data_IF_430555942897
#
_entry.id   IF_430555942897
#
_cell.length_a   1.000
_cell.length_b   1.000
_cell.length_c   1.000
_cell.angle_alpha   90.00
_cell.angle_beta   90.00
_cell.angle_gamma   90.00
#
_symmetry.space_group_name_H-M   'P 1'
#
loop_
_entity.id
_entity.type
_entity.pdbx_description
1 polymer ?
#
# COMPACT_ATOMS: atom_id res chain seq x y z
N UNK A 1 1.71 25.06 9.92
CA UNK A 1 1.19 23.35 9.17
C UNK A 1 1.14 24.42 7.77
N UNK A 2 1.44 24.43 6.46
CA UNK A 2 0.51 24.66 5.20
C UNK A 2 0.83 23.92 4.51
N UNK A 3 0.24 23.86 3.46
CA UNK A 3 0.36 23.06 1.78
C UNK A 3 0.91 24.66 0.96
N UNK A 4 2.00 23.53 -0.64
CA UNK A 4 2.37 24.10 -1.31
C UNK A 4 1.13 24.50 -2.39
N UNK A 5 1.10 25.57 -3.08
CA UNK A 5 -0.17 26.55 -3.98
C UNK A 5 -0.36 25.48 -4.67
N UNK A 6 0.12 24.41 -5.25
CA UNK A 6 -0.20 22.94 -6.45
C UNK A 6 -0.99 21.78 -4.75
N UNK A 7 -0.73 21.97 -3.71
CA UNK A 7 -1.16 20.85 -2.83
C UNK A 7 -0.34 19.66 -2.49
N UNK A 8 0.67 19.84 -3.27
CA UNK A 8 1.58 18.65 -3.98
C UNK A 8 2.08 18.23 -2.55
N UNK A 9 2.90 19.37 -1.84
CA UNK A 9 3.77 19.10 -0.53
C UNK A 9 3.25 19.80 1.05
N UNK A 10 3.45 19.05 1.45
CA UNK A 10 2.35 19.54 3.61
C UNK A 10 3.72 19.74 3.89
N UNK A 11 4.12 21.16 4.66
CA UNK A 11 5.14 21.50 5.27
C UNK A 11 4.37 21.32 6.74
N UNK A 12 4.79 20.34 7.75
CA UNK A 12 4.57 20.72 9.22
C UNK A 12 5.70 21.02 10.09
N UNK A 13 5.67 21.74 10.94
CA UNK A 13 6.94 22.07 12.26
C UNK A 13 6.51 21.05 13.36
N UNK A 14 7.38 20.87 14.14
CA UNK A 14 7.74 19.88 14.78
C UNK A 14 8.54 20.06 16.04
N UNK A 15 8.29 19.77 17.33
CA UNK A 15 8.67 20.61 18.41
C UNK A 15 10.53 20.30 18.66
N UNK A 16 11.03 18.73 18.38
CA UNK A 16 12.06 17.91 17.83
C UNK A 16 12.90 19.49 17.17
N UNK A 17 12.32 20.47 17.00
CA UNK A 17 13.07 21.99 16.25
C UNK A 17 13.48 21.57 14.54
N UNK A 18 12.34 20.59 14.36
CA UNK A 18 12.63 20.03 12.58
C UNK A 18 10.92 20.45 11.58
N UNK A 19 11.41 21.34 10.40
CA UNK A 19 10.39 20.92 9.41
C UNK A 19 10.92 19.78 8.72
N UNK A 20 9.33 19.44 8.63
CA UNK A 20 9.06 18.09 7.65
C UNK A 20 8.03 18.64 6.50
N UNK A 21 8.80 17.87 5.26
CA UNK A 21 7.96 18.23 4.06
C UNK A 21 7.36 16.72 4.00
N UNK A 22 6.17 16.61 3.63
CA UNK A 22 5.47 15.47 3.16
C UNK A 22 4.66 15.53 1.83
N UNK A 23 5.41 14.48 1.13
CA UNK A 23 4.33 14.35 -0.51
C UNK A 23 2.80 13.82 0.24
N UNK A 24 1.75 14.42 -1.04
CA UNK A 24 0.39 14.39 -0.45
C UNK A 24 -0.26 13.73 -1.46
N UNK A 25 0.86 13.75 -3.01
CA UNK A 25 0.46 12.95 -3.93
C UNK A 25 0.26 11.58 -3.70
N UNK A 26 -1.19 10.86 -4.11
CA UNK A 26 -1.06 9.39 -3.19
C UNK A 26 -0.01 8.32 -4.02
N UNK A 27 0.07 8.82 -5.65
CA UNK A 27 0.11 7.84 -6.33
C UNK A 27 1.89 7.83 -6.30
N UNK A 28 2.69 9.10 -6.00
CA UNK A 28 3.99 9.05 -5.95
C UNK A 28 4.18 8.56 -5.06
N UNK A 29 3.68 8.36 -3.50
CA UNK A 29 3.41 7.83 -2.40
C UNK A 29 3.78 6.13 -2.92
N UNK A 30 2.76 5.64 -3.33
CA UNK A 30 2.84 3.98 -3.52
C UNK A 30 3.67 4.04 -4.69
N UNK A 31 3.97 5.09 -5.47
CA UNK A 31 5.55 4.53 -6.49
C UNK A 31 6.32 4.28 -5.49
N UNK A 32 6.68 5.31 -4.58
CA UNK A 32 8.00 5.21 -3.76
C UNK A 32 7.84 4.15 -2.81
N UNK A 33 6.83 3.81 -2.11
CA UNK A 33 6.11 2.51 -1.52
C UNK A 33 6.71 1.44 -1.73
N UNK A 34 6.33 1.38 -3.41
CA UNK A 34 6.42 0.15 -4.14
C UNK A 34 8.04 -0.36 -4.62
N UNK A 35 9.29 0.67 -4.89
CA UNK A 35 10.08 0.47 -5.05
C UNK A 35 10.82 -0.40 -3.88
N UNK A 36 10.58 -0.41 -2.33
CA UNK A 36 11.03 -0.64 -1.39
C UNK A 36 10.42 -2.05 -1.58
N UNK A 37 11.62 -3.49 -0.60
CA UNK A 37 10.84 -4.25 0.02
C UNK A 37 9.56 -4.58 0.89
N UNK A 38 8.75 -5.58 0.62
CA UNK A 38 7.47 -5.12 1.17
C UNK A 38 6.49 -6.42 0.79
N UNK A 39 5.13 -6.67 1.42
CA UNK A 39 4.34 -7.88 1.00
C UNK A 39 3.05 -6.81 0.53
N UNK A 40 1.62 -7.41 -0.19
CA UNK A 40 0.56 -6.34 0.11
C UNK A 40 0.07 -7.06 1.78
N UNK A 41 -0.89 -6.07 1.53
CA UNK A 41 -1.98 -6.97 2.57
C UNK A 41 -2.83 -8.08 2.70
N UNK A 42 -2.66 -8.85 3.46
CA UNK A 42 -3.29 -10.15 3.25
C UNK A 42 -5.43 -9.97 3.46
N UNK A 43 -6.22 -10.68 2.82
CA UNK A 43 -7.71 -10.11 2.78
C UNK A 43 -7.96 -10.06 4.21
N UNK A 44 -7.51 -10.82 5.02
CA UNK A 44 -7.97 -10.39 6.95
C UNK A 44 -7.37 -9.25 7.07
N UNK A 45 -6.03 -8.81 6.86
CA UNK A 45 -5.73 -7.41 7.40
C UNK A 45 -6.10 -6.06 6.59
N UNK A 46 -6.41 -6.77 5.37
CA UNK A 46 -6.72 -5.49 4.84
C UNK A 46 -9.08 -5.25 5.48
N UNK A 47 -9.36 -6.30 5.51
CA UNK A 47 -10.81 -6.14 6.29
C UNK A 47 -10.14 -5.52 7.98
N UNK A 48 -9.41 -5.80 8.64
CA UNK A 48 -9.08 -4.96 9.88
C UNK A 48 -8.42 -3.53 9.46
N UNK A 49 -7.44 -3.28 8.52
CA UNK A 49 -7.07 -1.66 8.74
C UNK A 49 -7.93 -0.91 7.22
N UNK A 50 -7.90 -1.47 6.62
CA UNK A 50 -8.44 -1.01 5.29
C UNK A 50 -10.34 -0.68 5.47
N UNK A 51 -10.92 -1.91 5.78
CA UNK A 51 -12.14 -2.15 6.44
C UNK A 51 -12.85 -2.65 5.04
N UNK A 52 -14.26 -2.21 4.44
CA UNK A 52 -15.60 -2.64 3.70
C UNK A 52 -14.82 -2.67 2.23
N UNK A 53 -14.06 -1.77 1.63
CA UNK A 53 -13.33 -1.60 0.68
C UNK A 53 -12.75 -3.21 0.07
N UNK A 54 -13.15 -3.28 -1.39
CA UNK A 54 -12.76 -3.93 -2.50
C UNK A 54 -11.69 -4.34 -1.74
N UNK A 55 -11.18 -5.78 -1.96
CA UNK A 55 -9.56 -5.90 -1.52
C UNK A 55 -8.69 -5.88 -2.92
N UNK A 56 -7.51 -4.89 -2.90
CA UNK A 56 -6.50 -4.82 -4.10
C UNK A 56 -5.21 -5.29 -3.51
N UNK A 57 -4.13 -5.59 -4.70
CA UNK A 57 -2.93 -5.82 -3.88
C UNK A 57 -2.48 -4.25 -3.71
N UNK A 58 -1.49 -3.65 -2.93
CA UNK A 58 -0.98 -2.41 -2.74
C UNK A 58 -0.08 -2.10 -3.42
N UNK A 59 0.95 -3.33 -3.90
CA UNK A 59 1.88 -3.32 -4.73
C UNK A 59 1.44 -4.51 -6.40
N UNK A 60 1.96 -4.21 -7.44
CA UNK A 60 1.84 -5.60 -8.16
C UNK A 60 3.35 -6.43 -7.86
N UNK A 61 4.29 -5.76 -7.52
CA UNK A 61 5.59 -6.44 -7.49
C UNK A 61 5.63 -7.28 -6.17
N UNK A 62 4.62 -6.84 -5.16
CA UNK A 62 4.89 -7.72 -3.71
C UNK A 62 3.81 -9.03 -3.83
N UNK A 63 4.56 -10.07 -3.07
CA UNK A 63 3.99 -11.15 -2.74
C UNK A 63 2.31 -10.38 -1.90
N UNK A 64 1.58 -11.42 -1.96
CA UNK A 64 0.14 -11.34 -1.18
C UNK A 64 0.59 -12.43 -0.30
N UNK A 65 0.35 -12.63 1.45
CA UNK A 65 0.70 -13.83 2.42
C UNK A 65 -0.51 -14.23 2.40
N UNK A 66 -0.45 -15.65 2.57
CA UNK A 66 -2.09 -16.54 2.51
C UNK A 66 -2.53 -16.02 3.94
N UNK A 67 -3.72 -15.09 3.54
CA UNK A 67 -4.66 -14.08 4.55
C UNK A 67 -5.67 -15.21 5.19
N UNK A 68 -5.16 -16.11 6.25
CA UNK A 68 -5.83 -16.73 7.39
C UNK A 68 -7.22 -17.14 7.19
N UNK A 69 -7.49 -18.14 5.81
CA UNK A 69 -8.35 -18.76 5.23
C UNK A 69 -7.84 -19.85 4.42
N UNK A 70 -7.73 -21.04 5.07
CA UNK A 70 -6.83 -22.04 4.57
C UNK A 70 -8.26 -22.69 3.43
N UNK A 71 -9.14 -21.74 2.49
CA UNK A 71 -10.01 -22.15 2.40
C UNK A 71 -10.53 -21.47 0.27
N UNK A 72 -9.04 -21.30 0.15
CA UNK A 72 -9.47 -20.39 -1.19
C UNK A 72 -8.66 -20.97 -2.42
N UNK A 73 -8.98 -22.41 -2.90
CA UNK A 73 -8.48 -23.35 -3.32
C UNK A 73 -8.59 -23.13 -4.96
N UNK A 74 -8.47 -22.17 -5.52
CA UNK A 74 -8.47 -21.99 -6.87
C UNK A 74 -7.66 -20.52 -7.33
N UNK A 75 -6.39 -20.51 -6.66
CA UNK A 75 -5.30 -20.09 -7.86
C UNK A 75 -4.00 -20.70 -8.15
N UNK A 76 -4.29 -21.83 -9.33
CA UNK A 76 -3.46 -22.11 -10.24
C UNK A 76 -4.33 -22.71 -11.43
N UNK A 77 -4.53 -22.04 -12.76
CA UNK A 77 -4.66 -22.73 -13.54
C UNK A 77 -2.68 -23.57 -13.66
N UNK A 78 -3.30 -25.10 -13.90
CA UNK A 78 -1.93 -25.66 -14.32
C UNK A 78 -1.34 -24.77 -15.76
N UNK A 79 0.13 -24.31 -15.63
CA UNK A 79 0.11 -24.90 -17.06
C UNK A 79 0.28 -25.77 -18.03
N UNK A 80 -0.46 -25.52 -19.20
CA UNK A 80 -0.51 -26.42 -20.15
C UNK A 80 0.91 -26.93 -20.26
N UNK A 81 1.32 -28.40 -20.25
CA UNK A 81 2.62 -29.01 -20.52
C UNK A 81 1.71 -29.65 -22.14
N UNK A 82 2.78 -28.96 -23.31
CA UNK A 82 2.75 -29.54 -24.62
C UNK A 82 4.71 -29.34 -25.20
#
# INVERSE_FOLDING_TARGET
MTFSPDGKLLATACDDKTARLWNTNLDDMLQQLCTGPGRNLSPSEWRRYVGDLTWQPTCESWTTPPGGVWLDYHLKPSRPTT
#
